data_IF_215334642363
#
_entry.id   IF_215334642363
#
_cell.length_a   1.000
_cell.length_b   1.000
_cell.length_c   1.000
_cell.angle_alpha   90.00
_cell.angle_beta   90.00
_cell.angle_gamma   90.00
#
_symmetry.space_group_name_H-M   'P 1'
#
loop_
_entity.id
_entity.type
_entity.pdbx_description
1 polymer ?
#
# COMPACT_ATOMS: atom_id res chain seq x y z
N UNK A 1 41.86 -20.28 -5.23
CA UNK A 1 41.14 -19.07 -6.60
C UNK A 1 39.92 -18.06 -6.12
N UNK A 2 39.89 -17.17 -6.13
CA UNK A 2 38.97 -16.00 -5.10
C UNK A 2 38.09 -16.26 -6.25
N UNK A 3 36.77 -16.64 -5.87
CA UNK A 3 35.57 -16.51 -6.67
C UNK A 3 35.40 -14.72 -7.13
N UNK A 4 34.99 -14.84 -8.29
CA UNK A 4 34.77 -13.47 -9.22
C UNK A 4 33.45 -13.35 -10.21
N UNK A 5 32.87 -12.54 -9.77
CA UNK A 5 31.74 -11.83 -10.44
C UNK A 5 32.38 -11.24 -11.29
N UNK A 6 30.72 -10.97 -12.74
CA UNK A 6 30.51 -9.71 -13.29
C UNK A 6 28.96 -9.69 -13.67
N UNK A 7 28.68 -8.26 -13.48
CA UNK A 7 26.95 -8.14 -14.12
C UNK A 7 26.44 -7.44 -15.05
N UNK A 8 25.27 -7.35 -15.37
CA UNK A 8 25.11 -6.29 -16.43
C UNK A 8 23.98 -5.85 -16.04
N UNK A 9 24.29 -4.54 -15.69
CA UNK A 9 23.54 -2.93 -15.14
C UNK A 9 22.69 -3.01 -15.72
N UNK A 10 21.44 -1.87 -15.80
CA UNK A 10 20.25 -1.96 -16.56
C UNK A 10 20.56 -0.86 -17.24
N UNK A 11 22.11 -0.07 -17.45
CA UNK A 11 21.92 0.83 -18.62
C UNK A 11 23.00 -0.47 -19.41
N UNK A 12 22.45 -2.01 -19.57
CA UNK A 12 23.39 -3.00 -20.30
C UNK A 12 24.89 -2.99 -20.21
N UNK A 13 25.50 -2.32 -19.38
CA UNK A 13 27.10 -2.30 -19.07
C UNK A 13 27.31 -3.33 -18.28
N UNK A 14 28.46 -3.98 -18.86
CA UNK A 14 29.18 -4.93 -17.82
C UNK A 14 30.16 -4.30 -16.36
N UNK A 15 29.46 -4.61 -15.40
CA UNK A 15 30.49 -4.27 -14.48
C UNK A 15 30.94 -5.27 -13.39
N UNK A 16 32.39 -5.21 -13.02
CA UNK A 16 33.46 -6.14 -12.33
C UNK A 16 34.47 -5.74 -12.87
N UNK A 17 35.78 -6.89 -12.50
CA UNK A 17 35.16 -8.31 -11.71
C UNK A 17 34.75 -7.68 -10.40
N UNK A 18 33.90 -8.64 -9.38
CA UNK A 18 33.38 -8.15 -8.44
C UNK A 18 33.31 -9.62 -7.49
N UNK A 19 33.55 -9.00 -5.92
CA UNK A 19 33.40 -10.37 -4.89
C UNK A 19 31.64 -10.40 -4.73
N UNK A 20 31.68 -11.92 -4.03
CA UNK A 20 30.40 -12.48 -3.71
C UNK A 20 30.26 -11.49 -2.47
N UNK A 21 30.64 -10.79 -1.78
CA UNK A 21 30.02 -10.15 -0.43
C UNK A 21 29.53 -8.53 -1.18
N UNK A 22 30.28 -8.41 -2.33
CA UNK A 22 29.87 -6.99 -2.78
C UNK A 22 28.20 -7.63 -3.75
N UNK A 23 28.33 -8.56 -4.29
CA UNK A 23 26.81 -8.50 -5.35
C UNK A 23 26.35 -8.88 -4.02
N UNK A 24 26.13 -9.18 -2.83
CA UNK A 24 25.50 -9.31 -1.68
C UNK A 24 25.17 -7.85 -1.34
N UNK A 25 26.09 -6.61 -1.16
CA UNK A 25 25.70 -5.49 -1.10
C UNK A 25 25.17 -4.45 -1.89
N UNK A 26 24.81 -5.36 -3.17
CA UNK A 26 24.05 -4.94 -4.28
C UNK A 26 22.96 -5.32 -4.21
N UNK A 27 22.42 -6.71 -3.85
CA UNK A 27 21.30 -6.65 -3.51
C UNK A 27 20.86 -6.21 -2.34
N UNK A 28 21.39 -6.05 -0.97
CA UNK A 28 21.11 -5.08 -0.02
C UNK A 28 20.39 -3.78 -0.38
N UNK A 29 21.04 -3.40 -1.21
CA UNK A 29 20.50 -1.53 -1.95
C UNK A 29 20.15 -1.83 -3.12
N UNK A 30 19.33 -2.84 -3.78
CA UNK A 30 18.45 -2.83 -4.65
C UNK A 30 19.24 -2.53 -5.70
N UNK A 31 20.32 -2.87 -5.89
CA UNK A 31 20.96 -2.31 -7.08
C UNK A 31 20.75 -3.50 -7.96
N UNK A 32 21.32 -4.81 -7.47
CA UNK A 32 20.90 -6.17 -7.92
C UNK A 32 19.79 -6.80 -7.80
N UNK A 33 19.10 -7.22 -8.84
CA UNK A 33 17.58 -7.60 -8.86
C UNK A 33 18.03 -9.01 -9.66
N UNK A 34 16.74 -10.26 -8.92
CA UNK A 34 16.46 -11.28 -8.97
C UNK A 34 17.24 -11.92 -11.27
N UNK A 35 16.41 -10.72 -11.61
CA UNK A 35 15.95 -10.97 -13.15
C UNK A 35 17.65 -10.49 -13.45
N UNK A 36 18.64 -9.98 -12.63
CA UNK A 36 19.37 -8.83 -13.37
C UNK A 36 20.95 -10.81 -14.00
N UNK A 37 21.52 -10.28 -14.99
CA UNK A 37 22.97 -11.21 -15.31
C UNK A 37 23.54 -11.33 -14.64
N UNK A 38 24.38 -12.21 -14.12
CA UNK A 38 25.46 -12.44 -13.40
C UNK A 38 26.33 -13.75 -14.09
N UNK A 39 27.20 -13.50 -14.35
CA UNK A 39 29.02 -14.11 -15.30
C UNK A 39 29.13 -14.62 -13.82
N UNK A 40 29.63 -15.89 -13.17
CA UNK A 40 30.68 -16.28 -12.54
C UNK A 40 31.70 -17.46 -12.82
N UNK A 41 33.06 -17.29 -12.09
CA UNK A 41 33.98 -17.34 -12.90
C UNK A 41 33.71 -18.99 -12.32
N UNK A 42 33.52 -19.50 -11.60
CA UNK A 42 33.40 -20.88 -11.49
C UNK A 42 32.62 -21.72 -12.48
N UNK A 43 31.25 -21.21 -12.62
CA UNK A 43 30.66 -22.07 -13.95
C UNK A 43 31.16 -21.68 -15.79
N UNK A 44 31.84 -20.60 -15.62
CA UNK A 44 31.90 -19.71 -16.80
C UNK A 44 30.97 -18.99 -17.79
N UNK A 45 29.58 -19.07 -16.96
CA UNK A 45 28.17 -18.43 -17.82
C UNK A 45 27.64 -17.45 -17.17
N UNK A 46 27.32 -16.52 -17.66
CA UNK A 46 25.59 -15.75 -17.52
C UNK A 46 24.79 -16.59 -17.08
N UNK A 47 23.91 -16.31 -15.96
CA UNK A 47 23.03 -16.52 -14.90
C UNK A 47 21.96 -16.27 -14.42
N UNK A 48 20.86 -15.56 -14.19
CA UNK A 48 19.87 -14.88 -13.53
C UNK A 48 20.63 -15.21 -11.91
N UNK A 49 20.91 -13.78 -11.34
CA UNK A 49 21.09 -13.25 -10.03
C UNK A 49 19.92 -14.25 -9.11
N UNK A 50 18.78 -14.49 -9.57
CA UNK A 50 18.06 -14.97 -8.31
C UNK A 50 18.26 -16.47 -8.53
N UNK A 51 18.99 -17.17 -9.58
CA UNK A 51 19.23 -18.43 -9.84
C UNK A 51 20.63 -19.11 -8.76
N UNK A 52 21.53 -17.78 -8.59
CA UNK A 52 22.72 -17.92 -7.71
C UNK A 52 22.65 -18.74 -6.75
N UNK A 53 22.44 -20.04 -5.81
CA UNK A 53 22.78 -20.26 -4.84
C UNK A 53 22.86 -19.06 -3.35
N UNK A 54 24.03 -18.85 -4.01
CA UNK A 54 25.08 -18.11 -2.95
C UNK A 54 24.30 -16.59 -3.00
N UNK A 55 23.06 -16.20 -3.25
CA UNK A 55 22.36 -14.84 -3.36
C UNK A 55 21.12 -15.18 -2.70
N UNK A 56 20.73 -16.65 -2.79
CA UNK A 56 19.70 -16.92 -2.32
C UNK A 56 19.33 -16.43 -0.98
N UNK A 57 19.77 -16.19 -0.21
CA UNK A 57 19.91 -15.92 1.74
C UNK A 57 19.90 -14.35 1.32
N UNK A 58 20.21 -13.79 0.33
CA UNK A 58 20.59 -11.99 0.84
C UNK A 58 19.35 -11.77 0.03
N UNK A 59 18.65 -12.29 -1.08
CA UNK A 59 18.06 -11.83 -1.92
C UNK A 59 16.39 -12.10 -1.05
N UNK A 60 16.47 -13.43 0.06
CA UNK A 60 15.41 -14.03 0.98
C UNK A 60 15.66 -12.48 2.04
N UNK A 61 16.43 -11.84 2.18
CA UNK A 61 16.63 -10.84 3.21
C UNK A 61 16.34 -9.55 2.32
N UNK A 62 16.69 -9.10 1.05
CA UNK A 62 15.32 -8.04 0.83
C UNK A 62 13.89 -7.52 0.42
N UNK A 63 14.22 -9.37 0.02
CA UNK A 63 12.88 -9.82 -1.10
C UNK A 63 11.90 -9.99 0.11
N UNK A 64 11.83 -9.78 1.23
CA UNK A 64 10.35 -10.41 2.30
C UNK A 64 9.26 -10.23 1.97
N UNK A 65 9.39 -9.25 0.73
CA UNK A 65 7.45 -8.96 0.12
C UNK A 65 7.09 -9.80 -0.46
N UNK A 66 7.33 -10.83 -1.69
CA UNK A 66 7.19 -11.38 -2.27
C UNK A 66 6.88 -12.84 -1.89
N UNK A 67 6.93 -13.36 -0.97
CA UNK A 67 6.59 -14.48 0.04
C UNK A 67 6.50 -14.85 1.44
N UNK A 68 6.28 -13.30 1.98
CA UNK A 68 5.60 -12.84 3.38
C UNK A 68 4.86 -13.95 3.41
N UNK A 69 4.21 -15.26 4.29
CA UNK A 69 3.21 -16.00 4.84
C UNK A 69 2.79 -15.05 6.36
N UNK A 70 1.53 -14.62 6.37
CA UNK A 70 0.97 -14.72 7.83
C UNK A 70 0.48 -15.98 7.56
N UNK A 71 0.08 -16.82 8.75
CA UNK A 71 -0.58 -17.51 9.31
C UNK A 71 -0.29 -18.61 8.32
N UNK A 72 0.63 -18.41 7.42
CA UNK A 72 0.93 -20.14 6.56
C UNK A 72 0.47 -19.55 4.93
N UNK A 73 -0.12 -18.22 4.78
CA UNK A 73 -0.23 -18.06 3.48
C UNK A 73 0.30 -16.96 3.09
N UNK A 74 0.81 -17.48 1.60
CA UNK A 74 1.62 -16.41 1.14
C UNK A 74 1.06 -15.14 0.81
N UNK A 75 1.63 -14.08 0.71
CA UNK A 75 0.88 -12.26 0.61
C UNK A 75 1.39 -12.14 -1.22
N UNK A 76 0.07 -12.43 -1.87
CA UNK A 76 0.73 -11.60 -3.11
C UNK A 76 -0.16 -9.95 -2.81
N UNK A 77 1.04 -9.42 -3.32
CA UNK A 77 0.79 -7.86 -3.55
C UNK A 77 -0.86 -7.15 -4.26
N UNK A 78 -1.72 -6.86 -3.76
CA UNK A 78 -2.78 -6.72 -4.83
C UNK A 78 -2.43 -5.55 -5.66
N UNK A 79 -3.31 -5.72 -6.38
CA UNK A 79 -3.00 -4.52 -8.19
C UNK A 79 -3.96 -3.10 -7.89
N UNK A 80 -3.64 -2.72 -8.57
CA UNK A 80 -3.43 -1.45 -8.06
C UNK A 80 -5.39 -1.03 -8.62
N UNK A 81 -5.75 -1.68 -9.71
CA UNK A 81 -7.26 -1.82 -10.33
C UNK A 81 -8.66 -2.57 -8.97
N UNK A 82 -7.61 -3.63 -7.87
CA UNK A 82 -8.85 -3.81 -7.21
C UNK A 82 -8.61 -2.91 -6.04
N UNK A 83 -7.23 -2.09 -5.78
CA UNK A 83 -7.48 -1.05 -4.49
C UNK A 83 -8.00 -0.25 -5.30
N UNK A 84 -8.14 0.16 -6.48
CA UNK A 84 -8.83 1.64 -6.73
C UNK A 84 -10.44 1.26 -6.84
N UNK A 85 -11.19 -0.05 -7.06
CA UNK A 85 -12.52 -0.30 -6.64
C UNK A 85 -12.59 -0.30 -5.32
N UNK A 86 -12.04 -1.12 -4.76
CA UNK A 86 -12.32 -0.98 -3.40
C UNK A 86 -12.27 0.42 -2.87
N UNK A 87 -11.60 1.50 -3.17
CA UNK A 87 -11.52 2.59 -2.37
C UNK A 87 -13.03 3.43 -2.65
N UNK A 88 -13.55 2.81 -4.39
CA UNK A 88 -14.41 3.71 -4.94
C UNK A 88 -15.32 3.17 -4.04
N UNK A 89 -16.00 2.02 -3.67
CA UNK A 89 -16.63 1.32 -3.30
C UNK A 89 -16.88 1.91 -1.75
N UNK A 90 -15.44 2.06 -0.96
CA UNK A 90 -15.22 2.36 0.41
C UNK A 90 -15.86 4.42 -0.06
N UNK A 91 -15.23 4.94 -0.86
CA UNK A 91 -15.86 6.08 -0.73
C UNK A 91 -17.62 6.48 -1.03
N UNK A 92 -17.96 5.75 -2.06
CA UNK A 92 -19.45 5.79 -2.00
C UNK A 92 -20.15 5.11 -0.81
N UNK A 93 -19.75 4.22 -0.32
CA UNK A 93 -20.70 3.54 1.30
C UNK A 93 -20.50 4.78 2.41
N UNK A 94 -19.04 5.67 2.19
CA UNK A 94 -18.81 6.78 3.44
C UNK A 94 -19.96 8.35 3.16
N UNK A 95 -19.77 8.21 1.26
CA UNK A 95 -20.77 9.27 0.97
C UNK A 95 -22.41 9.29 1.36
N UNK A 96 -22.87 7.63 1.13
CA UNK A 96 -23.81 7.20 1.29
C UNK A 96 -24.63 7.66 2.70
N UNK A 97 -23.43 6.81 3.77
CA UNK A 97 -23.93 6.99 5.41
C UNK A 97 -23.47 8.31 5.69
N UNK A 98 -22.85 9.00 5.36
CA UNK A 98 -22.62 10.74 5.61
C UNK A 98 -23.77 11.45 5.42
N UNK A 99 -24.07 11.29 4.17
CA UNK A 99 -25.16 12.25 3.88
C UNK A 99 -26.60 11.78 4.16
N UNK A 100 -26.52 10.59 4.63
CA UNK A 100 -27.83 10.15 5.75
C UNK A 100 -27.96 10.83 7.20
N UNK A 101 -26.75 10.87 7.43
CA UNK A 101 -26.23 11.29 9.30
C UNK A 101 -26.01 12.96 9.11
N UNK A 102 -26.01 13.73 7.80
CA UNK A 102 -25.70 14.81 7.87
C UNK A 102 -26.70 15.74 8.48
N UNK A 103 -27.92 15.45 8.21
CA UNK A 103 -29.11 16.75 8.60
C UNK A 103 -29.30 16.45 9.72
N UNK A 104 -29.09 15.40 10.41
CA UNK A 104 -28.94 15.52 12.42
C UNK A 104 -27.94 16.07 12.93
N UNK A 105 -26.78 15.73 12.24
CA UNK A 105 -25.48 16.20 12.87
C UNK A 105 -25.92 17.98 12.64
N UNK A 106 -25.87 18.08 11.32
CA UNK A 106 -26.24 19.72 11.12
C UNK A 106 -27.39 20.59 11.97
N UNK A 107 -28.29 19.55 12.50
CA UNK A 107 -29.35 20.43 13.18
C UNK A 107 -28.81 20.63 15.12
N UNK A 108 -28.46 19.50 15.42
CA UNK A 108 -27.31 19.16 16.48
C UNK A 108 -26.08 20.17 16.60
N UNK A 109 -25.89 21.20 15.58
CA UNK A 109 -24.60 21.60 15.25
C UNK A 109 -25.27 23.29 15.07
N UNK A 110 -26.51 23.24 14.66
CA UNK A 110 -27.00 24.74 14.29
C UNK A 110 -26.30 25.00 12.76
N UNK A 111 -26.02 23.85 12.09
CA UNK A 111 -25.30 24.37 10.68
C UNK A 111 -26.74 24.21 9.37
N UNK A 112 -26.85 25.56 8.81
CA UNK A 112 -28.19 25.58 7.75
C UNK A 112 -26.78 24.64 6.62
N UNK A 113 -28.30 23.84 5.83
CA UNK A 113 -28.28 23.20 4.91
C UNK A 113 -28.39 23.49 3.56
N UNK A 114 -27.27 23.92 3.17
CA UNK A 114 -27.51 25.02 1.71
C UNK A 114 -27.70 23.54 0.58
N UNK A 115 -28.45 24.05 -0.17
CA UNK A 115 -28.69 23.15 -1.68
C UNK A 115 -27.18 23.75 -2.52
N UNK A 116 -27.23 22.63 -3.17
CA UNK A 116 -26.17 22.39 -4.27
C UNK A 116 -26.63 23.49 -5.41
N UNK A 117 -25.27 24.41 -5.74
CA UNK A 117 -25.58 25.39 -7.02
C UNK A 117 -26.00 25.07 -8.36
N UNK A 118 -27.66 25.85 -8.17
CA UNK A 118 -27.94 25.30 -10.23
C UNK A 118 -26.81 25.89 -10.97
N UNK A 119 -26.24 26.37 -10.95
CA UNK A 119 -25.12 26.89 -12.18
C UNK A 119 -23.75 25.96 -12.30
N UNK A 120 -23.37 25.41 -12.78
CA UNK A 120 -21.63 24.72 -13.51
C UNK A 120 -20.85 25.48 -13.18
N UNK A 121 -20.73 27.07 -12.88
CA UNK A 121 -19.15 27.83 -12.87
C UNK A 121 -19.11 27.35 -11.92
N UNK A 122 -17.09 27.18 -12.13
CA UNK A 122 -16.30 26.88 -10.81
C UNK A 122 -16.45 27.71 -9.55
N UNK A 123 -16.61 29.28 -9.95
CA UNK A 123 -17.16 30.28 -8.78
C UNK A 123 -17.74 29.47 -7.48
N UNK A 124 -19.14 29.11 -8.43
CA UNK A 124 -20.40 28.75 -7.59
C UNK A 124 -19.97 27.58 -6.97
N UNK A 125 -19.07 26.47 -7.35
CA UNK A 125 -18.54 25.25 -6.74
C UNK A 125 -17.62 25.51 -5.75
N UNK A 126 -16.67 26.75 -5.97
CA UNK A 126 -15.69 26.88 -4.99
C UNK A 126 -16.38 27.73 -3.51
N UNK A 127 -17.74 28.19 -4.12
CA UNK A 127 -18.47 28.84 -2.86
C UNK A 127 -19.09 28.01 -2.05
N UNK A 128 -19.62 26.84 -3.15
CA UNK A 128 -20.43 25.84 -2.31
C UNK A 128 -19.20 25.21 -1.38
N UNK A 129 -18.23 24.85 -1.81
CA UNK A 129 -17.79 24.10 -1.08
C UNK A 129 -17.16 24.94 0.13
N UNK A 130 -16.86 26.03 0.17
CA UNK A 130 -16.39 26.87 0.94
C UNK A 130 -17.61 27.11 2.40
N UNK A 131 -18.81 27.46 1.54
CA UNK A 131 -20.22 27.34 2.54
C UNK A 131 -20.71 25.98 3.35
N UNK A 132 -20.09 25.08 2.74
CA UNK A 132 -20.12 23.20 3.22
C UNK A 132 -19.14 22.52 3.65
N UNK A 133 -17.78 23.55 3.95
CA UNK A 133 -17.32 23.64 5.22
C UNK A 133 -17.18 22.45 6.06
N UNK A 134 -18.30 22.56 6.70
CA UNK A 134 -18.96 21.91 8.09
C UNK A 134 -19.03 20.51 7.75
N UNK A 135 -19.44 19.92 6.52
CA UNK A 135 -20.30 18.78 5.76
C UNK A 135 -18.76 18.12 5.46
N UNK A 136 -17.88 18.99 5.04
CA UNK A 136 -16.54 18.34 4.14
C UNK A 136 -15.58 17.80 5.78
N UNK A 137 -15.73 18.50 6.67
CA UNK A 137 -14.95 18.04 7.56
C UNK A 137 -15.62 17.14 8.53
N UNK A 138 -16.75 16.95 8.59
CA UNK A 138 -17.68 15.90 8.81
C UNK A 138 -17.53 15.02 8.18
N UNK A 139 -17.49 14.79 7.25
CA UNK A 139 -16.74 13.36 6.05
C UNK A 139 -15.47 13.03 6.06
N UNK A 140 -14.59 14.35 6.64
CA UNK A 140 -13.35 13.23 6.54
C UNK A 140 -13.38 12.83 7.89
N UNK A 141 -14.26 13.08 9.22
CA UNK A 141 -13.90 12.75 10.25
C UNK A 141 -14.91 11.28 9.97
N UNK A 142 -15.67 10.74 9.39
CA UNK A 142 -16.17 9.75 9.19
C UNK A 142 -15.17 8.79 8.36
N UNK A 143 -14.53 9.62 7.46
CA UNK A 143 -13.69 8.91 7.11
C UNK A 143 -12.31 8.00 7.54
N UNK A 144 -12.33 8.69 8.85
CA UNK A 144 -10.99 8.64 9.68
C UNK A 144 -11.31 7.53 10.31
N UNK A 145 -12.68 8.08 11.14
CA UNK A 145 -13.09 7.01 11.80
C UNK A 145 -13.62 5.43 11.20
N UNK A 146 -13.64 5.45 9.93
CA UNK A 146 -14.44 4.37 9.15
C UNK A 146 -12.70 3.30 8.45
N UNK A 147 -11.80 4.40 8.29
CA UNK A 147 -10.39 3.84 8.13
C UNK A 147 -9.87 2.71 9.32
N UNK A 148 -9.69 3.51 10.54
CA UNK A 148 -9.70 3.11 11.61
C UNK A 148 -9.87 2.18 12.46
N UNK A 149 -11.32 2.30 12.39
CA UNK A 149 -11.75 1.08 12.64
C UNK A 149 -11.91 0.06 12.40
N UNK A 150 -12.50 0.34 10.55
CA UNK A 150 -12.20 -1.39 10.19
C UNK A 150 -11.02 -1.45 9.79
N UNK A 151 -9.95 -0.71 9.86
CA UNK A 151 -8.44 -1.34 9.02
C UNK A 151 -7.87 -1.87 10.32
N UNK A 152 -7.88 -0.84 11.81
CA UNK A 152 -7.69 -1.16 13.16
C UNK A 152 -7.77 -2.89 13.47
N UNK A 153 -9.66 -2.65 13.80
CA UNK A 153 -10.49 -3.83 14.07
C UNK A 153 -9.87 -5.33 13.16
N UNK A 154 -10.11 -5.62 11.64
CA UNK A 154 -10.57 -6.32 11.03
C UNK A 154 -9.39 -6.26 9.93
N UNK A 155 -8.25 -5.42 9.78
CA UNK A 155 -7.29 -5.50 9.12
C UNK A 155 -8.13 -5.13 7.33
N UNK A 156 -9.06 -4.89 6.99
CA UNK A 156 -9.79 -4.28 5.81
C UNK A 156 -11.35 -3.66 6.21
N UNK A 157 -11.18 -2.51 4.74
CA UNK A 157 -12.58 -2.26 4.69
C UNK A 157 -13.53 -2.91 4.35
N UNK A 158 -14.91 -2.37 4.09
CA UNK A 158 -15.80 -3.16 3.49
C UNK A 158 -15.44 -3.11 2.02
N UNK A 159 -15.60 -1.77 1.19
CA UNK A 159 -15.08 -2.29 0.49
C UNK A 159 -13.62 -3.25 0.00
N UNK A 160 -12.93 -3.10 0.73
CA UNK A 160 -11.42 -4.30 0.77
C UNK A 160 -11.93 -5.42 0.48
N UNK A 161 -12.78 -5.62 1.94
CA UNK A 161 -13.57 -7.06 2.14
C UNK A 161 -13.77 -7.78 0.36
N UNK A 162 -14.58 -6.95 -0.30
CA UNK A 162 -15.82 -7.07 -1.04
C UNK A 162 -14.55 -7.39 -2.15
N UNK A 163 -13.42 -6.84 -2.39
CA UNK A 163 -12.57 -6.93 -3.53
C UNK A 163 -11.41 -8.02 -3.01
N UNK A 164 -11.63 -8.80 -2.47
CA UNK A 164 -10.77 -9.34 -1.81
C UNK A 164 -9.46 -9.25 -1.67
N UNK A 165 -8.98 -8.35 -0.44
CA UNK A 165 -7.93 -7.31 -0.16
C UNK A 165 -8.09 -6.84 0.96
N UNK A 166 -6.48 -7.16 1.86
CA UNK A 166 -6.60 -6.83 3.41
C UNK A 166 -5.14 -6.31 2.94
N UNK A 167 -5.37 -5.40 4.46
CA UNK A 167 -3.97 -4.55 5.02
C UNK A 167 -3.55 -5.48 6.31
N UNK A 168 -2.16 -5.52 6.20
CA UNK A 168 -0.92 -6.77 6.91
C UNK A 168 -0.36 -5.02 7.04
N UNK A 169 0.87 -5.66 8.22
CA UNK A 169 1.69 -4.91 8.34
C UNK A 169 3.21 -5.84 7.57
N UNK A 170 4.25 -5.30 7.51
CA UNK A 170 5.43 -5.55 6.43
C UNK A 170 5.53 -6.70 7.23
N UNK A 171 5.63 -6.79 8.57
CA UNK A 171 6.48 -8.58 8.90
C UNK A 171 5.07 -9.15 9.13
N UNK A 172 3.95 -9.24 8.39
CA UNK A 172 3.00 -10.02 8.17
C UNK A 172 2.12 -9.98 9.55
N UNK A 173 1.88 -9.40 10.41
CA UNK A 173 1.38 -9.01 11.43
C UNK A 173 0.14 -8.21 11.48
N UNK A 174 -0.76 -7.89 12.22
CA UNK A 174 -2.02 -7.07 12.36
C UNK A 174 -1.63 -5.57 12.36
N UNK A 175 -2.52 -5.18 11.67
CA UNK A 175 -2.36 -3.87 11.62
C UNK A 175 -3.28 -3.15 12.78
N UNK A 176 -2.95 -2.85 13.71
CA UNK A 176 -3.07 -2.19 14.59
C UNK A 176 -3.58 -0.58 14.54
N UNK A 177 -4.45 -0.22 16.01
CA UNK A 177 -5.18 1.36 15.87
C UNK A 177 -4.32 2.44 15.27
N UNK A 178 -3.55 2.43 15.83
CA UNK A 178 -2.38 3.32 15.31
C UNK A 178 -1.88 3.94 14.16
N UNK A 179 -1.29 2.20 13.21
CA UNK A 179 -0.69 2.10 12.16
C UNK A 179 -1.90 2.20 11.05
N UNK A 180 -3.28 2.57 11.33
CA UNK A 180 -4.31 2.83 10.68
C UNK A 180 -4.79 3.97 10.59
N UNK A 181 -4.38 4.70 11.33
CA UNK A 181 -4.87 6.06 11.91
C UNK A 181 -3.26 7.08 10.94
N UNK A 182 -2.18 6.48 11.04
CA UNK A 182 -0.85 7.00 10.65
C UNK A 182 -1.24 6.58 8.96
N UNK A 183 -1.62 5.18 8.57
CA UNK A 183 -2.40 5.67 6.68
C UNK A 183 -3.03 6.77 6.45
N UNK A 184 -3.90 6.35 7.47
CA UNK A 184 -4.89 7.94 6.89
C UNK A 184 -4.44 8.91 6.45
N UNK A 185 -3.20 9.56 7.57
CA UNK A 185 -2.88 10.70 7.49
C UNK A 185 -1.41 10.62 6.36
N UNK A 186 -1.66 9.41 6.11
CA UNK A 186 0.14 9.27 4.82
C UNK A 186 -1.31 9.18 3.70
N UNK A 187 -2.58 8.91 3.55
CA UNK A 187 -3.11 8.91 2.50
C UNK A 187 -3.28 10.09 2.51
N UNK A 188 -3.79 11.37 3.47
CA UNK A 188 -4.08 12.85 3.32
C UNK A 188 -2.75 13.97 2.57
N UNK A 189 -1.74 13.48 3.01
CA UNK A 189 -0.47 14.05 2.40
C UNK A 189 -0.87 13.41 0.80
N UNK A 190 -0.46 12.11 0.59
CA UNK A 190 -0.59 11.85 -0.82
C UNK A 190 -1.62 12.29 -1.87
N UNK A 191 -3.03 12.91 -1.32
CA UNK A 191 -4.12 13.69 -1.84
C UNK A 191 -3.56 14.89 -1.99
N UNK A 192 -2.94 15.42 -1.47
CA UNK A 192 -2.64 17.14 -1.34
C UNK A 192 -1.98 17.55 -2.59
N UNK A 193 -0.63 16.76 -3.04
CA UNK A 193 0.07 17.46 -4.05
C UNK A 193 -0.87 16.62 -5.58
N UNK A 194 -2.11 16.89 -6.05
CA UNK A 194 -2.49 16.07 -6.98
C UNK A 194 -2.37 14.54 -6.88
N UNK A 195 -2.63 14.09 -6.11
CA UNK A 195 -2.58 12.62 -6.18
C UNK A 195 -1.14 11.90 -6.44
N UNK A 196 -0.01 12.80 -6.64
CA UNK A 196 1.51 12.04 -6.88
C UNK A 196 1.72 10.93 -6.11
N UNK A 197 1.28 10.98 -4.85
CA UNK A 197 1.81 10.05 -3.40
C UNK A 197 1.31 8.62 -4.25
N UNK A 198 -0.30 8.43 -5.08
CA UNK A 198 -0.34 7.02 -5.50
C UNK A 198 0.40 6.67 -6.82
N UNK A 199 1.05 7.70 -7.21
CA UNK A 199 2.12 7.04 -8.21
C UNK A 199 3.10 6.22 -8.20
N UNK A 200 3.97 6.15 -7.02
CA UNK A 200 4.42 5.20 -6.71
C UNK A 200 3.91 4.16 -6.24
N UNK A 201 2.35 3.64 -6.47
CA UNK A 201 2.02 2.89 -6.33
C UNK A 201 1.99 1.44 -7.87
N UNK A 202 2.22 2.36 -8.84
CA UNK A 202 2.41 2.33 -10.11
C UNK A 202 4.00 1.93 -10.50
N UNK A 203 5.01 2.46 -9.99
CA UNK A 203 6.17 2.62 -10.16
C UNK A 203 7.10 1.64 -9.20
N UNK A 204 6.70 1.50 -7.87
CA UNK A 204 7.32 0.29 -7.11
C UNK A 204 6.95 -1.06 -7.60
N UNK A 205 7.82 -2.05 -7.93
CA UNK A 205 7.67 -3.15 -7.79
C UNK A 205 7.00 -3.93 -6.82
N UNK A 206 7.08 -3.76 -5.20
CA UNK A 206 6.46 -4.44 -4.15
C UNK A 206 4.79 -3.66 -4.22
N UNK A 207 4.15 -2.62 -5.15
CA UNK A 207 3.39 -2.48 -5.09
C UNK A 207 2.75 -1.54 -3.66
N UNK A 208 3.77 -0.54 -3.03
CA UNK A 208 3.54 0.05 -2.08
C UNK A 208 3.10 1.60 -2.26
N UNK A 209 2.44 1.90 -1.69
CA UNK A 209 1.82 3.35 -2.08
C UNK A 209 3.24 4.34 -1.10
N UNK A 210 2.89 5.76 -0.80
CA UNK A 210 3.90 6.03 -0.51
C UNK A 210 3.10 6.02 1.27
N UNK A 211 2.21 6.16 1.62
CA UNK A 211 1.10 5.83 3.38
C UNK A 211 1.39 4.80 4.02
N UNK A 212 1.33 3.15 2.49
CA UNK A 212 1.65 2.13 2.70
C UNK A 212 3.15 2.10 3.60
N UNK A 213 3.64 2.70 2.83
CA UNK A 213 5.49 2.76 3.31
C UNK A 213 5.68 3.61 4.65
N UNK A 214 4.79 4.94 4.96
CA UNK A 214 4.87 5.29 6.36
C UNK A 214 4.39 4.69 7.31
N UNK A 215 2.84 4.13 7.41
CA UNK A 215 2.40 3.10 7.93
C UNK A 215 3.48 1.59 8.34
N UNK A 216 4.53 1.58 7.25
CA UNK A 216 4.60 0.40 7.67
C UNK A 216 3.92 -1.19 7.56
N UNK A 217 2.66 -0.85 6.66
CA UNK A 217 1.76 -1.57 6.04
C UNK A 217 1.93 -2.24 4.40
N UNK A 218 1.55 -3.14 3.99
CA UNK A 218 1.15 -3.80 2.94
C UNK A 218 -0.76 -4.11 2.60
N UNK A 219 -0.65 -4.01 1.23
CA UNK A 219 -2.00 -4.48 0.58
C UNK A 219 -2.20 -5.76 0.03
N UNK A 220 -2.43 -6.78 0.59
CA UNK A 220 -2.39 -8.06 -0.33
C UNK A 220 -3.56 -8.76 -0.48
N UNK A 221 -3.26 -9.75 -1.50
CA UNK A 221 -4.85 -10.58 -1.84
C UNK A 221 -4.87 -11.82 -0.51
N UNK A 222 -7.05 -11.74 -0.19
CA UNK A 222 -6.90 -13.08 0.34
C UNK A 222 -7.79 -13.72 -0.79
N UNK A 223 -7.00 -15.17 -0.47
CA UNK A 223 -7.99 -16.39 -0.97
C UNK A 223 -8.72 -17.09 -0.68
N UNK A 224 -9.83 -17.40 -1.08
CA UNK A 224 -10.52 -17.76 -1.15
C UNK A 224 -10.84 -19.16 -0.52
N UNK A 225 -10.86 -19.21 1.13
CA UNK A 225 -11.22 -20.84 1.51
C UNK A 225 -9.84 -20.47 2.56
N UNK A 226 -9.19 -19.20 2.71
CA UNK A 226 -8.95 -19.06 4.10
C UNK A 226 -9.67 -18.47 5.12
N UNK A 227 -9.79 -19.45 6.02
CA UNK A 227 -10.45 -18.59 7.27
C UNK A 227 -9.41 -17.83 8.14
N UNK A 228 -9.49 -16.46 8.09
CA UNK A 228 -9.17 -15.24 8.86
C UNK A 228 -9.75 -15.61 10.29
N UNK A 229 -8.71 -16.38 10.86
CA UNK A 229 -9.26 -16.48 12.59
C UNK A 229 -9.72 -15.15 13.15
N UNK A 230 -10.34 -14.49 14.01
CA UNK A 230 -11.34 -13.05 14.19
C UNK A 230 -10.25 -13.23 15.69
N UNK A 231 -10.09 -12.01 15.56
CA UNK A 231 -8.84 -11.50 16.69
C UNK A 231 -9.87 -11.51 17.95
N UNK A 232 -10.11 -12.87 18.76
CA UNK A 232 -10.35 -12.84 20.37
C UNK A 232 -9.47 -13.52 20.89
N UNK A 233 -9.18 -12.44 21.43
CA UNK A 233 -8.72 -13.65 23.18
C UNK A 233 -6.72 -13.45 22.91
N UNK A 234 -5.84 -12.13 23.13
CA UNK A 234 -4.60 -12.07 23.76
C UNK A 234 -5.14 -12.37 25.26
N UNK A 235 -4.62 -13.13 25.91
CA UNK A 235 -4.26 -12.76 27.08
C UNK A 235 -2.98 -11.94 27.55
#
# INVERSE_FOLDING_TARGET
MEMTYKMIGGDGQEYGPTTLAELEAWVLDGRLLPATLVWSSETGRWSEAGRLPELAGSFERVLPADKATVDGVEMVPAGAWRRFGAFVADILLIYLLGSLLWPVVAAWWGVEVKPAPEGGKLDDVLEFARQNNPLLFFLQVCRLCFEVVFVGGFGATPGKMMAGIRVVRSDGGRVGYLAAAMRFFGRLFCELPFNLGYLTLLLRADRRGLHDLLSGTAVVRVHPGQKTRPALGGE
#
